data_IF_714924848292
#
_entry.id   IF_714924848292
#
_cell.length_a   1.000
_cell.length_b   1.000
_cell.length_c   1.000
_cell.angle_alpha   90.00
_cell.angle_beta   90.00
_cell.angle_gamma   90.00
#
_symmetry.space_group_name_H-M   'P 1'
#
loop_
_entity.id
_entity.type
_entity.pdbx_description
1 polymer ?
#
# COMPACT_ATOMS: atom_id res chain seq x y z
N UNK A 1 -14.06 -27.42 -24.48
CA UNK A 1 -13.67 -25.76 -24.09
C UNK A 1 -13.20 -24.55 -25.48
N UNK A 2 -13.94 -23.81 -24.97
CA UNK A 2 -13.78 -22.31 -25.97
C UNK A 2 -13.21 -21.77 -26.43
N UNK A 3 -12.23 -21.62 -27.54
CA UNK A 3 -11.08 -21.43 -28.05
C UNK A 3 -11.27 -19.61 -27.68
N UNK A 4 -12.03 -19.00 -27.48
CA UNK A 4 -12.49 -17.59 -27.14
C UNK A 4 -12.14 -16.95 -25.91
N UNK A 5 -11.75 -18.09 -25.10
CA UNK A 5 -11.65 -17.55 -23.52
C UNK A 5 -10.53 -17.40 -23.25
N UNK A 6 -9.44 -17.19 -23.99
CA UNK A 6 -7.90 -16.87 -23.79
C UNK A 6 -7.76 -15.63 -22.99
N UNK A 7 -7.90 -16.29 -21.64
CA UNK A 7 -7.04 -14.90 -20.66
C UNK A 7 -5.82 -15.01 -20.93
N UNK A 8 -5.14 -13.80 -21.33
CA UNK A 8 -4.39 -12.95 -21.10
C UNK A 8 -3.34 -13.49 -19.27
N UNK A 9 -2.18 -13.95 -19.46
CA UNK A 9 -1.52 -13.95 -18.22
C UNK A 9 -1.49 -12.60 -17.55
N UNK A 10 -1.60 -12.46 -16.29
CA UNK A 10 -0.63 -11.29 -15.78
C UNK A 10 -0.20 -11.27 -14.65
N UNK A 11 1.31 -10.79 -15.22
CA UNK A 11 2.57 -10.99 -14.85
C UNK A 11 2.36 -10.30 -13.44
N UNK A 12 3.03 -10.97 -12.24
CA UNK A 12 2.98 -10.57 -10.82
C UNK A 12 4.63 -11.04 -10.02
N UNK A 13 5.28 -10.30 -9.18
CA UNK A 13 5.87 -11.06 -8.33
C UNK A 13 5.13 -10.35 -6.17
N UNK A 14 5.32 -11.84 -6.46
CA UNK A 14 5.20 -11.73 -4.56
C UNK A 14 6.44 -11.61 -3.53
N UNK A 15 6.10 -10.46 -2.55
CA UNK A 15 6.88 -9.87 -2.22
C UNK A 15 6.71 -10.40 -0.56
N UNK A 16 7.49 -9.77 0.36
CA UNK A 16 6.84 -9.84 1.80
C UNK A 16 7.30 -8.60 2.50
N UNK A 17 7.16 -7.77 3.36
CA UNK A 17 7.68 -7.24 4.78
C UNK A 17 7.44 -7.19 5.35
N UNK A 18 8.37 -8.26 6.57
CA UNK A 18 8.65 -9.14 7.80
C UNK A 18 6.79 -9.95 8.05
N UNK A 19 6.95 -10.83 7.07
CA UNK A 19 5.41 -11.57 6.79
C UNK A 19 3.92 -11.37 6.36
N UNK A 20 4.14 -9.48 6.50
CA UNK A 20 2.96 -9.36 5.91
C UNK A 20 3.17 -8.98 4.15
N UNK A 21 2.52 -10.26 3.67
CA UNK A 21 2.51 -10.29 1.96
C UNK A 21 1.71 -9.76 0.99
N UNK A 22 2.75 -9.83 -0.16
CA UNK A 22 2.53 -8.81 -1.10
C UNK A 22 2.25 -9.47 -2.21
N UNK A 23 1.25 -9.01 -3.43
CA UNK A 23 1.50 -9.27 -4.97
C UNK A 23 1.34 -7.93 -5.45
N UNK A 24 2.62 -7.58 -6.25
CA UNK A 24 2.89 -6.87 -7.19
C UNK A 24 3.13 -6.88 -8.68
N UNK A 25 2.32 -5.70 -9.40
CA UNK A 25 1.93 -5.70 -10.75
C UNK A 25 2.39 -4.44 -11.17
N UNK A 26 3.54 -4.64 -12.42
CA UNK A 26 3.77 -3.37 -12.95
C UNK A 26 2.53 -2.96 -13.95
N UNK A 27 2.53 -2.01 -13.84
CA UNK A 27 1.33 -1.05 -14.86
C UNK A 27 1.70 -0.12 -15.93
N UNK A 28 3.21 0.00 -15.78
CA UNK A 28 4.19 1.66 -16.39
C UNK A 28 3.90 1.75 -17.51
N UNK A 29 4.21 0.17 -18.26
CA UNK A 29 3.78 0.48 -19.39
C UNK A 29 2.84 -0.29 -19.99
N UNK A 30 2.02 -1.15 -19.59
CA UNK A 30 0.30 -1.21 -20.13
C UNK A 30 -0.39 -1.39 -18.74
N UNK A 31 -0.90 0.00 -18.31
CA UNK A 31 -2.27 0.08 -17.67
C UNK A 31 -3.75 -0.94 -17.96
N UNK A 32 -3.78 -1.37 -16.82
CA UNK A 32 -5.02 -2.33 -16.42
C UNK A 32 -6.02 -2.22 -15.41
N UNK A 33 -7.21 -2.13 -15.30
CA UNK A 33 -7.99 -2.02 -14.77
C UNK A 33 -8.45 -3.15 -13.74
N UNK A 34 -8.16 -2.92 -12.24
CA UNK A 34 -8.91 -4.41 -11.76
C UNK A 34 -10.18 -4.08 -11.33
N UNK A 35 -10.98 -4.42 -11.05
CA UNK A 35 -12.24 -5.14 -10.34
C UNK A 35 -12.03 -5.49 -8.79
N UNK A 36 -12.73 -4.94 -7.96
CA UNK A 36 -12.59 -5.60 -6.29
C UNK A 36 -12.44 -7.04 -6.62
N UNK A 37 -13.79 -7.38 -7.59
CA UNK A 37 -14.15 -9.05 -7.73
C UNK A 37 -12.92 -9.75 -8.07
N UNK A 38 -12.19 -9.33 -8.81
CA UNK A 38 -10.44 -9.76 -9.49
C UNK A 38 -9.23 -9.48 -8.04
N UNK A 39 -9.78 -8.72 -7.38
CA UNK A 39 -8.91 -8.01 -6.24
C UNK A 39 -8.86 -9.60 -5.13
N UNK A 40 -10.60 -9.89 -4.59
CA UNK A 40 -10.67 -10.54 -4.01
C UNK A 40 -10.26 -12.18 -4.34
N UNK A 41 -10.55 -12.61 -5.56
CA UNK A 41 -10.75 -13.93 -6.05
C UNK A 41 -8.93 -14.12 -5.93
N UNK A 42 -7.76 -12.93 -6.75
CA UNK A 42 -6.76 -13.43 -6.61
C UNK A 42 -5.71 -13.32 -4.88
N UNK A 43 -6.81 -12.71 -4.19
CA UNK A 43 -5.95 -12.61 -2.48
C UNK A 43 -6.60 -14.00 -1.46
N UNK A 44 -7.60 -14.57 -2.03
CA UNK A 44 -7.93 -16.06 -1.57
C UNK A 44 -6.62 -17.10 -1.39
N UNK A 45 -6.41 -17.34 -0.33
CA UNK A 45 -5.49 -17.65 0.16
C UNK A 45 -5.29 -19.41 -0.15
N UNK A 46 -6.37 -20.09 -0.52
CA UNK A 46 -5.98 -21.53 -0.95
C UNK A 46 -6.51 -20.86 -2.72
N UNK A 47 -7.56 -20.81 -3.30
CA UNK A 47 -8.36 -20.46 -4.74
C UNK A 47 -7.46 -19.78 -5.42
N UNK A 48 -6.68 -18.37 -4.81
CA UNK A 48 -6.41 -17.57 -5.59
C UNK A 48 -4.35 -17.76 -5.30
N UNK A 49 -4.09 -16.72 -6.10
CA UNK A 49 -2.14 -16.42 -5.09
C UNK A 49 -2.39 -16.22 -3.97
N UNK A 50 -3.07 -15.56 -3.18
CA UNK A 50 -3.07 -15.47 -1.41
C UNK A 50 -2.17 -14.42 -1.08
N UNK A 51 -2.36 -13.06 -0.89
CA UNK A 51 -2.18 -12.18 -0.06
C UNK A 51 -2.94 -10.98 1.01
N UNK A 52 -2.14 -10.14 1.74
CA UNK A 52 -2.60 -9.59 2.45
C UNK A 52 -3.29 -8.22 1.43
N UNK A 53 -2.43 -7.41 1.03
CA UNK A 53 -2.25 -6.36 0.15
C UNK A 53 -1.99 -6.88 -1.77
N UNK A 54 -2.83 -5.65 -2.67
CA UNK A 54 -1.95 -6.15 -3.87
C UNK A 54 -1.50 -4.51 -3.95
N UNK A 55 0.04 -4.52 -4.27
CA UNK A 55 0.46 -3.36 -5.05
C UNK A 55 0.10 -3.06 -6.34
N UNK A 56 0.51 -2.11 -6.95
CA UNK A 56 0.35 -1.45 -8.43
C UNK A 56 1.63 -0.48 -8.36
N UNK A 57 2.32 -0.40 -9.58
CA UNK A 57 3.51 0.10 -10.11
C UNK A 57 2.42 1.16 -10.92
N UNK A 58 2.56 2.16 -10.96
CA UNK A 58 2.10 2.90 -12.34
C UNK A 58 3.03 3.99 -12.69
N UNK A 59 3.06 4.18 -13.64
CA UNK A 59 3.67 5.48 -14.36
C UNK A 59 3.58 6.90 -13.50
N UNK A 60 4.28 7.59 -13.38
CA UNK A 60 4.75 8.87 -12.85
C UNK A 60 3.26 10.07 -12.89
N UNK A 61 2.19 10.24 -12.52
CA UNK A 61 1.14 10.82 -12.73
C UNK A 61 1.91 12.52 -13.04
N UNK A 62 2.94 13.09 -12.72
CA UNK A 62 3.63 14.08 -12.43
C UNK A 62 5.12 14.42 -12.64
N UNK A 63 5.13 15.58 -13.19
CA UNK A 63 6.65 15.89 -13.19
C UNK A 63 7.27 15.80 -12.19
N UNK A 64 7.99 15.77 -12.25
CA UNK A 64 9.35 15.05 -10.69
C UNK A 64 8.90 14.38 -9.50
N UNK A 65 8.24 12.86 -10.36
CA UNK A 65 7.54 12.05 -9.54
C UNK A 65 8.04 10.79 -10.14
N UNK A 66 8.56 9.34 -9.85
CA UNK A 66 9.11 8.52 -10.11
C UNK A 66 7.78 7.96 -10.48
N UNK A 67 7.04 7.39 -9.71
CA UNK A 67 5.98 6.22 -9.80
C UNK A 67 4.34 6.57 -8.98
N UNK A 68 3.72 5.83 -9.37
CA UNK A 68 2.32 6.13 -8.93
C UNK A 68 2.50 4.73 -8.27
N UNK A 69 1.77 4.59 -6.74
CA UNK A 69 1.98 3.91 -6.02
C UNK A 69 0.18 3.59 -5.32
N UNK A 70 -0.15 2.22 -6.19
CA UNK A 70 -1.70 1.79 -5.39
C UNK A 70 -1.83 0.73 -4.62
N UNK A 71 -2.49 0.55 -3.75
CA UNK A 71 -2.72 -0.35 -2.95
C UNK A 71 -3.83 -0.75 -2.52
N UNK A 72 -4.38 -1.95 -2.86
CA UNK A 72 -5.83 -2.44 -2.56
C UNK A 72 -5.59 -4.16 -1.60
N UNK A 73 -6.32 -4.10 -0.36
CA UNK A 73 -6.67 -4.49 0.67
C UNK A 73 -6.91 -6.00 -0.49
N UNK A 74 -6.80 -7.33 0.84
CA UNK A 74 -7.72 -8.25 0.38
C UNK A 74 -9.14 -8.62 -0.24
N UNK A 75 -10.05 -7.69 0.59
CA UNK A 75 -11.23 -7.16 0.64
C UNK A 75 -11.54 -6.08 -1.17
N UNK A 76 -10.40 -5.91 -1.94
CA UNK A 76 -10.61 -4.95 -3.00
C UNK A 76 -10.92 -3.27 -2.80
N UNK A 77 -10.59 -3.35 -1.62
CA UNK A 77 -10.97 -1.42 -1.04
C UNK A 77 -9.19 -0.92 -1.19
N UNK A 78 -9.23 0.20 -1.54
CA UNK A 78 -8.15 0.57 -2.10
C UNK A 78 -8.01 1.59 -0.96
N UNK A 79 -6.71 1.19 -0.50
CA UNK A 79 -5.94 2.49 0.94
C UNK A 79 -4.92 3.46 0.87
N UNK A 80 -4.65 4.55 1.65
CA UNK A 80 -4.05 5.17 1.84
C UNK A 80 -2.33 4.93 2.19
N UNK A 81 -1.70 3.85 2.44
CA UNK A 81 -0.67 3.53 3.01
C UNK A 81 -0.34 2.37 3.68
N UNK A 82 0.73 1.76 3.20
CA UNK A 82 1.13 0.87 4.17
C UNK A 82 2.61 0.81 4.12
N UNK A 83 3.07 1.11 5.05
CA UNK A 83 4.70 0.84 5.10
C UNK A 83 5.76 -0.26 5.03
N UNK A 84 5.03 -1.32 5.22
CA UNK A 84 5.52 -2.39 4.79
C UNK A 84 5.75 -2.73 3.00
N UNK A 85 4.48 -2.18 2.77
CA UNK A 85 3.95 -2.05 0.87
C UNK A 85 4.95 -1.44 0.36
N UNK A 86 5.23 -0.15 0.74
CA UNK A 86 6.58 1.02 0.68
C UNK A 86 7.86 0.26 0.21
N UNK A 87 8.28 -0.25 1.70
CA UNK A 87 9.26 -1.13 1.07
C UNK A 87 9.90 -2.06 0.35
N UNK A 88 8.68 -2.82 0.01
CA UNK A 88 8.43 -4.16 -0.94
C UNK A 88 8.33 -3.55 -2.51
N UNK A 89 7.65 -2.53 -2.50
CA UNK A 89 7.47 -1.27 -3.66
C UNK A 89 8.81 -0.67 -3.89
N UNK A 90 9.53 0.11 -3.25
CA UNK A 90 10.76 0.60 -3.50
C UNK A 90 12.10 -0.94 -4.21
N UNK A 91 11.82 -2.10 -3.64
CA UNK A 91 12.75 -2.58 -3.75
C UNK A 91 12.26 -3.55 -5.00
N UNK A 92 10.75 -3.67 -5.35
CA UNK A 92 10.42 -3.82 -6.28
C UNK A 92 11.02 -3.00 -7.97
N UNK A 93 10.93 -1.99 -7.91
CA UNK A 93 11.32 -1.05 -9.17
C UNK A 93 12.46 -0.77 -9.37
N UNK A 94 13.39 -0.98 -8.45
CA UNK A 94 15.28 -1.21 -7.98
C UNK A 94 15.32 -2.40 -8.66
N UNK A 95 14.70 -3.68 -8.46
CA UNK A 95 14.87 -4.93 -8.50
C UNK A 95 14.76 -5.75 -10.25
N UNK A 96 14.07 -4.84 -10.59
CA UNK A 96 12.99 -5.00 -11.64
C UNK A 96 13.89 -3.97 -12.67
N UNK A 97 14.64 -3.29 -12.81
CA UNK A 97 15.62 -2.23 -13.28
C UNK A 97 14.19 -0.57 -14.03
N UNK A 98 13.23 -0.88 -13.18
CA UNK A 98 12.34 0.13 -13.52
C UNK A 98 13.18 1.88 -12.83
N UNK A 99 14.12 1.74 -12.08
CA UNK A 99 14.66 2.95 -11.70
C UNK A 99 16.02 2.29 -10.70
N UNK A 100 17.18 3.49 -11.29
CA UNK A 100 18.14 3.00 -10.58
C UNK A 100 18.40 4.43 -9.89
N UNK A 101 17.84 4.85 -9.03
CA UNK A 101 17.73 6.29 -7.75
C UNK A 101 17.49 5.37 -6.59
N UNK A 102 18.57 6.11 -6.08
CA UNK A 102 18.23 5.51 -4.41
C UNK A 102 17.29 6.55 -3.67
N UNK A 103 16.63 7.37 -4.06
CA UNK A 103 15.76 8.50 -3.46
C UNK A 103 14.67 8.25 -4.66
N UNK A 104 13.46 8.21 -4.09
CA UNK A 104 12.31 7.68 -4.79
C UNK A 104 11.15 8.87 -4.42
N UNK A 105 10.29 9.63 -5.20
CA UNK A 105 9.22 10.30 -4.62
C UNK A 105 8.19 9.45 -5.36
N UNK A 106 6.86 9.12 -4.71
CA UNK A 106 6.16 8.23 -5.68
C UNK A 106 4.85 8.59 -4.95
N UNK A 107 3.57 8.79 -5.86
CA UNK A 107 2.73 9.18 -5.32
C UNK A 107 1.87 8.21 -5.06
N UNK A 108 0.68 8.33 -3.40
CA UNK A 108 -0.29 7.51 -2.97
C UNK A 108 -1.73 8.32 -3.23
N UNK A 109 -2.66 7.74 -2.73
CA UNK A 109 -4.05 8.28 -2.44
C UNK A 109 -3.79 9.39 -1.82
N UNK A 110 -3.14 8.73 -0.74
CA UNK A 110 -2.50 10.05 0.25
C UNK A 110 -1.79 11.10 0.44
N UNK A 111 -0.86 11.09 -0.97
CA UNK A 111 0.05 12.50 -1.09
C UNK A 111 1.31 11.31 -1.60
N UNK A 112 2.42 12.47 -1.61
CA UNK A 112 3.88 12.22 -1.94
C UNK A 112 4.48 11.72 -0.76
N UNK A 113 5.09 10.31 -0.51
CA UNK A 113 6.05 9.68 -0.44
C UNK A 113 7.78 9.61 -0.51
N UNK A 114 8.49 9.58 0.23
CA UNK A 114 9.89 9.71 -0.22
C UNK A 114 10.19 8.17 0.39
N UNK A 115 10.93 7.27 -0.62
CA UNK A 115 11.90 6.52 -0.26
C UNK A 115 12.71 6.33 -0.78
N UNK A 116 13.78 5.50 0.21
CA UNK A 116 15.46 5.57 0.50
C UNK A 116 16.02 4.67 0.56
N UNK A 117 16.05 4.08 -0.22
CA UNK A 117 16.99 2.47 -0.85
C UNK A 117 18.36 2.83 -0.17
N UNK A 118 18.91 2.12 0.79
CA UNK A 118 20.44 2.34 1.52
C UNK A 118 21.05 1.21 0.87
N UNK A 119 22.20 1.83 0.56
CA UNK A 119 23.68 1.23 0.31
C UNK A 119 23.16 -0.37 0.90
N UNK A 120 22.93 -0.60 1.89
CA UNK A 120 22.65 -2.17 2.42
C UNK A 120 21.38 -2.60 1.89
N UNK A 121 20.56 -2.08 1.04
CA UNK A 121 19.51 -2.59 0.09
C UNK A 121 18.30 -2.50 1.35
N UNK A 122 18.55 -1.89 2.35
CA UNK A 122 17.30 -2.06 3.11
C UNK A 122 16.77 -0.89 2.91
N UNK A 123 15.55 -0.76 2.92
CA UNK A 123 14.43 0.85 2.76
C UNK A 123 13.98 1.58 3.63
N UNK A 124 14.46 2.83 3.87
CA UNK A 124 13.58 4.22 4.47
C UNK A 124 12.70 4.45 3.99
N UNK A 125 11.55 4.25 4.90
CA UNK A 125 9.92 5.64 4.54
C UNK A 125 9.77 6.51 4.74
N UNK A 126 9.64 7.58 4.47
CA UNK A 126 9.09 8.99 5.25
C UNK A 126 7.89 8.86 5.45
N UNK A 127 7.51 8.47 6.72
CA UNK A 127 5.83 8.08 6.68
C UNK A 127 4.85 9.79 7.34
N UNK A 128 5.91 10.65 6.53
CA UNK A 128 5.64 11.95 7.20
C UNK A 128 5.14 12.24 8.45
N UNK A 129 4.28 12.91 9.41
CA UNK A 129 4.52 13.58 10.61
C UNK A 129 3.19 13.48 11.34
N UNK A 130 2.77 12.59 12.14
CA UNK A 130 1.76 11.98 13.01
C UNK A 130 0.97 13.00 13.08
N UNK A 131 -0.47 12.76 12.87
CA UNK A 131 -1.71 13.75 13.17
C UNK A 131 -2.28 13.09 14.39
N UNK A 132 -2.37 14.16 15.18
CA UNK A 132 -3.24 13.61 16.53
C UNK A 132 -4.61 14.20 16.44
N UNK A 133 -4.82 15.52 15.98
CA UNK A 133 -6.39 15.92 16.10
C UNK A 133 -7.51 15.44 15.42
N UNK A 134 -8.03 14.84 16.31
CA UNK A 134 -9.46 13.77 16.36
C UNK A 134 -10.11 14.10 14.74
N UNK A 135 -10.18 15.17 14.37
CA UNK A 135 -10.94 15.55 13.41
C UNK A 135 -10.45 14.91 11.90
N UNK A 136 -9.06 14.82 12.46
CA UNK A 136 -7.84 14.06 11.56
C UNK A 136 -7.71 12.75 11.21
N UNK A 137 -8.19 11.79 12.33
CA UNK A 137 -8.01 10.70 12.47
C UNK A 137 -9.45 9.77 12.34
N UNK A 138 -10.75 10.56 11.87
CA UNK A 138 -11.97 10.46 11.72
C UNK A 138 -12.27 9.86 13.32
N UNK A 139 -12.27 10.39 14.34
CA UNK A 139 -12.03 9.80 16.13
C UNK A 139 -12.75 10.85 16.78
N UNK A 140 -13.83 10.38 17.11
CA UNK A 140 -15.17 10.89 17.77
C UNK A 140 -14.66 11.39 19.31
N UNK A 141 -14.64 13.19 19.37
CA UNK A 141 -13.71 13.04 20.66
C UNK A 141 -14.61 14.26 20.75
N UNK A 142 -14.84 14.90 22.08
CA UNK A 142 -15.33 16.33 22.66
C UNK A 142 -13.76 17.29 22.38
N UNK A 143 -12.78 17.01 22.80
CA UNK A 143 -11.81 17.97 22.84
C UNK A 143 -10.08 17.03 21.94
N UNK A 144 -9.44 17.45 21.72
CA UNK A 144 -8.30 16.63 21.60
C UNK A 144 -7.50 16.28 23.34
N UNK A 145 -6.78 15.37 23.56
CA UNK A 145 -6.36 15.12 24.43
C UNK A 145 -5.25 13.57 23.94
N UNK A 146 -4.39 13.34 24.79
CA UNK A 146 -2.97 12.63 24.36
C UNK A 146 -3.53 11.04 24.97
N UNK A 147 -4.88 11.22 25.67
CA UNK A 147 -5.30 9.75 26.13
C UNK A 147 -6.74 10.01 26.30
N UNK A 148 -7.32 9.13 25.71
CA UNK A 148 -8.95 8.88 25.88
C UNK A 148 -9.23 7.96 26.51
N UNK A 149 -11.03 7.93 27.19
CA UNK A 149 -11.23 6.44 27.85
C UNK A 149 -12.31 6.65 27.37
N UNK A 150 -12.49 5.35 26.54
CA UNK A 150 -13.66 5.01 25.80
C UNK A 150 -14.04 3.72 26.39
N UNK A 151 -15.73 3.59 26.99
CA UNK A 151 -15.86 2.31 27.46
C UNK A 151 -16.26 1.29 26.00
N UNK A 152 -15.86 0.06 26.46
CA UNK A 152 -15.62 -1.27 25.67
C UNK A 152 -16.38 -2.26 26.55
N UNK A 153 -18.17 -2.20 26.54
CA UNK A 153 -18.37 -2.85 27.53
C UNK A 153 -18.52 -2.56 28.66
N UNK A 154 -18.29 -3.57 29.52
CA UNK A 154 -18.38 -3.30 31.07
C UNK A 154 -16.98 -2.84 31.52
N UNK A 155 -15.79 -2.32 30.13
CA UNK A 155 -14.36 -2.05 31.01
C UNK A 155 -14.27 -0.72 29.93
N UNK A 156 -13.50 -0.21 30.81
CA UNK A 156 -13.37 1.11 30.46
C UNK A 156 -11.94 1.23 30.08
N UNK A 157 -11.26 1.58 29.12
CA UNK A 157 -10.15 1.80 28.06
C UNK A 157 -9.36 2.76 28.18
N UNK A 158 -8.08 2.85 28.76
CA UNK A 158 -7.49 4.21 28.46
C UNK A 158 -6.42 3.77 27.06
N UNK A 159 -6.54 4.67 25.89
CA UNK A 159 -6.18 4.97 24.50
C UNK A 159 -5.38 6.34 23.97
N UNK A 160 -4.46 6.08 23.04
CA UNK A 160 -3.96 6.99 22.22
C UNK A 160 -4.11 6.69 21.05
N UNK A 161 -5.15 7.67 19.94
CA UNK A 161 -4.82 7.77 18.97
C UNK A 161 -4.15 8.52 17.74
N UNK A 162 -3.63 8.08 16.83
CA UNK A 162 -3.19 8.68 15.73
C UNK A 162 -2.89 7.87 14.56
N UNK A 163 -2.73 8.99 13.14
CA UNK A 163 -3.12 8.89 11.94
C UNK A 163 -1.41 9.43 11.47
N UNK A 164 -1.05 8.32 10.53
CA UNK A 164 0.59 8.44 10.29
C UNK A 164 0.42 9.13 8.49
N UNK A 165 -0.74 9.05 7.94
CA UNK A 165 -1.11 9.36 6.43
C UNK A 165 -2.65 9.32 6.24
#
# INVERSE_FOLDING_TARGET
MDPSSRHTPLPFTKMHGLGNDFVIIDATLQPFTLTSGNIKAMADRHFGVGFDQLLVVEPAPLPGLDFGYRIFNADGSEVEQCGNGARCFARYVRDNGLTNKDLLRVQTCAGIIELHITATGQVRVNMGIPKFQPAQIPFAARQAALRYAIAAGDQTLSLSVVNMG
#
